data_IF_408752752926
#
_entry.id   IF_408752752926
#
_cell.length_a   1.000
_cell.length_b   1.000
_cell.length_c   1.000
_cell.angle_alpha   90.00
_cell.angle_beta   90.00
_cell.angle_gamma   90.00
#
_symmetry.space_group_name_H-M   'P 1'
#
loop_
_entity.id
_entity.type
_entity.pdbx_description
1 polymer ?
#
# COMPACT_ATOMS: atom_id res chain seq x y z
N UNK A 1 -66.45 22.46 23.98
CA UNK A 1 -66.28 21.76 22.90
C UNK A 1 -65.87 20.64 23.59
N UNK A 2 -66.18 18.99 23.60
CA UNK A 2 -65.97 18.09 24.43
C UNK A 2 -64.53 17.37 23.64
N UNK A 3 -63.15 17.52 23.92
CA UNK A 3 -62.31 16.63 23.51
C UNK A 3 -62.28 15.60 23.15
N UNK A 4 -62.34 14.85 21.70
CA UNK A 4 -62.53 13.94 21.23
C UNK A 4 -61.74 13.26 21.03
N UNK A 5 -60.59 13.67 21.41
CA UNK A 5 -58.71 12.49 21.29
C UNK A 5 -58.27 12.64 22.81
N UNK A 6 -57.66 12.01 23.42
CA UNK A 6 -56.55 11.70 24.05
C UNK A 6 -55.38 13.02 23.87
N UNK A 7 -54.92 13.62 24.57
CA UNK A 7 -53.61 14.22 23.94
C UNK A 7 -52.24 13.36 24.48
N UNK A 8 -51.21 14.34 23.69
CA UNK A 8 -49.90 13.76 23.95
C UNK A 8 -49.71 14.09 25.84
N UNK A 9 -49.25 13.22 26.34
CA UNK A 9 -49.21 13.53 27.65
C UNK A 9 -47.72 14.43 28.28
N UNK A 10 -46.93 14.69 27.27
CA UNK A 10 -45.23 15.25 27.35
C UNK A 10 -45.79 16.21 26.71
N UNK A 11 -46.66 17.16 25.69
CA UNK A 11 -46.65 18.45 25.09
C UNK A 11 -48.05 19.06 25.74
N UNK A 12 -49.31 17.92 25.53
CA UNK A 12 -50.17 18.14 25.73
C UNK A 12 -51.53 19.17 24.80
N UNK A 13 -50.24 19.36 23.97
CA UNK A 13 -50.91 20.19 22.21
C UNK A 13 -51.47 19.12 21.40
N UNK A 14 -51.06 18.39 21.18
CA UNK A 14 -51.38 17.57 19.75
C UNK A 14 -52.63 16.18 20.61
N UNK A 15 -52.57 15.47 19.61
CA UNK A 15 -52.95 14.10 19.96
C UNK A 15 -52.13 13.13 19.93
N UNK A 16 -52.31 12.07 21.19
CA UNK A 16 -51.35 11.46 21.02
C UNK A 16 -51.33 10.08 20.49
N UNK A 17 -50.85 10.35 19.20
CA UNK A 17 -50.49 8.97 18.02
C UNK A 17 -49.67 7.80 18.11
N UNK A 18 -48.44 7.46 18.95
CA UNK A 18 -48.34 6.48 19.91
C UNK A 18 -47.98 6.28 20.95
N UNK A 19 -48.58 4.86 21.12
CA UNK A 19 -48.36 4.43 22.77
C UNK A 19 -46.81 3.29 23.38
N UNK A 20 -46.42 4.31 24.11
CA UNK A 20 -45.06 3.43 24.71
C UNK A 20 -45.30 2.24 25.61
N UNK A 21 -44.92 1.47 25.40
CA UNK A 21 -45.45 0.36 26.55
C UNK A 21 -44.61 -0.10 27.73
N UNK A 22 -42.95 0.56 27.62
CA UNK A 22 -42.40 0.93 28.49
C UNK A 22 -42.44 2.25 29.07
N UNK A 23 -43.02 3.39 28.74
CA UNK A 23 -43.43 4.40 29.50
C UNK A 23 -44.73 4.48 29.86
N UNK A 24 -45.65 3.33 29.37
CA UNK A 24 -46.99 3.36 29.54
C UNK A 24 -48.10 4.96 29.14
N UNK A 25 -46.94 5.99 28.55
CA UNK A 25 -47.48 7.14 27.82
C UNK A 25 -47.83 7.01 26.60
N UNK A 26 -48.93 8.31 26.36
CA UNK A 26 -49.06 8.32 24.71
C UNK A 26 -48.20 9.83 24.61
N UNK A 27 -47.82 9.84 23.12
CA UNK A 27 -46.62 11.06 22.76
C UNK A 27 -47.38 11.07 21.16
N UNK A 28 -47.40 12.55 21.13
CA UNK A 28 -47.64 12.79 19.32
C UNK A 28 -46.15 12.24 18.79
N UNK A 29 -46.57 12.43 17.40
CA UNK A 29 -45.19 11.49 16.79
C UNK A 29 -43.81 12.28 16.39
N UNK A 30 -43.55 13.98 16.60
CA UNK A 30 -42.63 14.49 17.78
C UNK A 30 -42.28 14.25 18.89
N UNK A 31 -42.53 14.11 19.71
CA UNK A 31 -42.08 13.94 21.24
C UNK A 31 -42.21 12.32 21.24
N UNK A 32 -42.78 11.79 20.23
CA UNK A 32 -42.11 10.18 20.53
C UNK A 32 -40.56 10.39 19.80
N UNK A 33 -40.04 10.68 19.01
CA UNK A 33 -38.71 11.12 18.15
C UNK A 33 -37.89 11.22 19.41
N UNK A 34 -38.04 12.66 20.25
CA UNK A 34 -37.69 13.09 20.83
C UNK A 34 -37.06 11.99 22.21
N UNK A 35 -38.20 11.44 22.82
CA UNK A 35 -37.64 10.66 23.87
C UNK A 35 -37.00 8.84 23.46
N UNK A 36 -37.85 8.75 22.07
CA UNK A 36 -37.42 7.17 22.01
C UNK A 36 -36.32 7.03 20.50
N UNK A 37 -35.69 8.08 20.16
CA UNK A 37 -34.96 8.19 18.96
C UNK A 37 -33.16 7.60 20.40
N UNK A 38 -33.46 8.19 21.49
CA UNK A 38 -31.92 7.80 21.97
C UNK A 38 -31.96 6.77 22.73
N UNK A 39 -33.16 5.46 22.90
CA UNK A 39 -33.07 4.70 23.65
C UNK A 39 -33.97 3.61 23.08
N UNK A 40 -33.05 2.61 21.83
CA UNK A 40 -33.69 1.76 21.33
C UNK A 40 -34.29 0.50 21.82
N UNK A 41 -34.26 0.32 23.24
CA UNK A 41 -35.37 -0.18 23.94
C UNK A 41 -36.49 0.07 24.28
N UNK A 42 -37.14 0.99 23.62
CA UNK A 42 -38.41 0.93 23.49
C UNK A 42 -39.73 0.78 22.81
N UNK A 43 -40.75 -0.08 23.22
CA UNK A 43 -41.58 -0.55 22.23
C UNK A 43 -42.64 0.20 21.62
N UNK A 44 -42.66 0.61 21.04
CA UNK A 44 -43.50 1.96 20.60
C UNK A 44 -44.43 1.36 19.18
N UNK A 45 -46.06 1.61 19.33
CA UNK A 45 -47.52 1.10 18.91
C UNK A 45 -47.67 2.12 18.58
N UNK A 46 -48.24 1.82 17.05
CA UNK A 46 -48.94 3.40 16.86
C UNK A 46 -50.74 2.96 17.06
N UNK A 47 -51.41 4.11 18.04
CA UNK A 47 -52.77 3.86 18.75
C UNK A 47 -53.76 3.64 17.45
N UNK A 48 -54.58 2.78 17.60
CA UNK A 48 -56.15 2.91 16.45
C UNK A 48 -56.56 3.87 16.97
N UNK A 49 -57.69 4.28 15.98
CA UNK A 49 -58.77 5.31 16.19
C UNK A 49 -59.29 5.02 16.76
N UNK A 50 -60.11 4.06 17.21
CA UNK A 50 -60.63 3.49 18.69
C UNK A 50 -59.76 3.65 19.75
N UNK A 51 -58.48 3.72 19.77
CA UNK A 51 -57.85 3.92 21.18
C UNK A 51 -57.68 5.69 21.28
N UNK A 52 -57.72 5.97 20.20
CA UNK A 52 -57.46 7.62 20.29
C UNK A 52 -58.81 8.54 20.50
N UNK A 53 -59.89 7.92 20.27
CA UNK A 53 -61.53 8.25 21.08
C UNK A 53 -61.37 8.07 22.60
N UNK A 54 -61.40 8.64 23.17
CA UNK A 54 -62.47 9.28 24.64
C UNK A 54 -63.62 8.85 24.27
N UNK A 55 -63.39 7.37 25.07
CA UNK A 55 -65.25 6.69 24.98
C UNK A 55 -65.67 7.43 26.26
N UNK A 56 -66.51 8.58 26.11
CA UNK A 56 -66.91 8.98 27.34
C UNK A 56 -68.61 8.15 27.67
N UNK A 57 -68.14 7.09 28.69
CA UNK A 57 -68.77 6.18 29.23
C UNK A 57 -70.48 7.06 29.83
N UNK A 58 -70.95 7.63 29.48
CA UNK A 58 -72.29 7.85 29.93
C UNK A 58 -73.24 8.48 28.59
N UNK A 59 -73.97 7.94 28.40
CA UNK A 59 -75.40 7.85 28.50
C UNK A 59 -76.29 7.04 28.25
N UNK A 60 -77.41 6.34 29.08
CA UNK A 60 -78.48 6.11 28.80
C UNK A 60 -79.93 6.91 27.87
N UNK A 61 -79.96 6.07 26.86
CA UNK A 61 -80.81 6.78 25.81
C UNK A 61 -82.16 5.16 25.83
N UNK A 62 -83.45 5.58 26.18
CA UNK A 62 -84.25 5.09 26.36
C UNK A 62 -85.01 4.29 24.83
N UNK A 63 -85.80 3.16 24.37
CA UNK A 63 -86.27 2.64 22.77
C UNK A 63 -87.52 3.35 23.53
N UNK A 64 -88.35 4.00 22.80
CA UNK A 64 -89.96 4.11 22.84
C UNK A 64 -90.60 4.06 21.48
N UNK A 65 -91.38 2.71 21.14
CA UNK A 65 -92.38 2.88 20.71
C UNK A 65 -92.48 2.94 19.09
N UNK A 66 -93.09 2.08 18.13
CA UNK A 66 -93.88 2.29 17.28
C UNK A 66 -94.81 1.07 17.27
N UNK A 67 -95.78 1.25 17.69
CA UNK A 67 -97.57 0.60 17.36
C UNK A 67 -98.38 2.20 17.16
N UNK A 68 -99.49 1.47 16.35
CA UNK A 68 -100.79 2.30 16.15
C UNK A 68 -100.06 2.43 14.56
N UNK A 69 -100.92 1.61 13.59
CA UNK A 69 -102.19 2.28 12.98
C UNK A 69 -103.12 0.81 12.37
N UNK A 70 -103.86 0.28 13.07
CA UNK A 70 -104.89 -0.83 12.34
C UNK A 70 -106.33 -0.13 12.58
N UNK A 71 -106.87 -0.88 11.21
CA UNK A 71 -108.68 -0.47 10.94
C UNK A 71 -109.32 1.00 10.39
N UNK A 72 -109.83 0.58 9.28
CA UNK A 72 -111.02 1.31 9.10
C UNK A 72 -111.88 0.25 8.43
N UNK A 73 -112.37 -0.80 8.69
CA UNK A 73 -113.83 -1.57 7.70
C UNK A 73 -115.25 -0.78 7.31
N UNK A 74 -115.67 -1.38 6.14
CA UNK A 74 -116.73 -1.88 5.54
C UNK A 74 -118.03 -0.77 5.29
N UNK A 75 -117.76 0.22 3.95
CA UNK A 75 -119.57 0.55 3.32
C UNK A 75 -119.16 0.55 1.79
N UNK A 76 -120.14 0.62 1.24
CA UNK A 76 -119.80 0.98 -0.54
C UNK A 76 -119.80 -0.24 -1.34
N UNK A 77 -120.29 -1.38 -1.22
CA UNK A 77 -120.95 -2.21 -2.41
C UNK A 77 -122.08 -1.18 -2.95
N UNK A 78 -121.94 -0.91 -4.59
CA UNK A 78 -122.76 -0.27 -5.53
C UNK A 78 -122.25 1.17 -6.27
N UNK A 79 -120.83 1.45 -5.86
CA UNK A 79 -120.44 2.18 -6.63
C UNK A 79 -119.09 1.89 -7.23
N UNK A 80 -118.61 0.69 -6.57
CA UNK A 80 -117.29 -0.56 -6.87
C UNK A 80 -117.29 -0.48 -8.42
N UNK A 81 -117.80 -0.74 -9.39
CA UNK A 81 -118.00 -1.47 -11.03
C UNK A 81 -116.89 -0.38 -11.15
N UNK A 82 -117.04 1.03 -11.16
CA UNK A 82 -116.73 2.02 -12.18
C UNK A 82 -115.50 2.35 -11.29
N UNK A 83 -115.08 2.66 -10.14
CA UNK A 83 -114.18 2.73 -9.83
C UNK A 83 -112.73 1.74 -10.16
N UNK A 84 -113.56 0.25 -9.64
CA UNK A 84 -112.38 -1.02 -9.88
C UNK A 84 -111.93 -0.74 -11.19
N UNK A 85 -113.02 -0.15 -12.40
CA UNK A 85 -112.61 -0.41 -13.43
C UNK A 85 -111.58 1.20 -13.80
N UNK A 86 -111.44 1.96 -13.37
CA UNK A 86 -110.88 3.30 -13.30
C UNK A 86 -109.44 2.72 -12.42
N UNK A 87 -109.29 1.65 -11.29
CA UNK A 87 -108.25 1.27 -10.81
C UNK A 87 -107.44 0.34 -11.61
N UNK A 88 -108.02 -0.53 -12.63
CA UNK A 88 -107.88 -1.28 -13.19
C UNK A 88 -106.58 -0.68 -14.86
N UNK A 89 -107.53 0.61 -15.10
CA UNK A 89 -106.81 1.05 -16.28
C UNK A 89 -105.81 2.22 -15.53
N UNK A 90 -106.41 2.77 -14.38
CA UNK A 90 -104.94 3.33 -13.47
C UNK A 90 -103.39 1.99 -13.34
N UNK A 91 -103.79 1.01 -12.94
CA UNK A 91 -102.77 -0.50 -13.07
C UNK A 91 -102.16 -0.60 -14.34
N UNK A 92 -102.72 -0.73 -15.12
CA UNK A 92 -102.59 -1.00 -16.32
C UNK A 92 -101.36 0.14 -17.03
N UNK A 93 -101.94 1.17 -16.62
CA UNK A 93 -100.62 2.78 -17.15
C UNK A 93 -99.66 2.53 -16.47
N UNK A 94 -99.20 1.98 -14.83
CA UNK A 94 -98.83 1.72 -14.36
C UNK A 94 -97.46 0.73 -14.63
N UNK A 95 -98.16 -0.40 -14.51
CA UNK A 95 -97.14 -1.60 -15.36
C UNK A 95 -96.76 -1.12 -16.95
N UNK A 96 -97.29 -0.25 -17.38
CA UNK A 96 -96.55 0.05 -19.01
C UNK A 96 -95.80 1.18 -18.16
N UNK A 97 -95.73 2.09 -17.28
CA UNK A 97 -94.82 2.83 -16.80
C UNK A 97 -93.59 2.27 -16.56
N UNK A 98 -93.71 1.51 -15.39
CA UNK A 98 -93.00 0.38 -15.10
C UNK A 98 -91.83 -0.23 -15.84
N UNK A 99 -92.84 -0.75 -17.27
CA UNK A 99 -91.92 -1.73 -18.00
C UNK A 99 -91.27 -0.52 -18.86
N UNK A 100 -91.78 0.84 -18.97
CA UNK A 100 -90.71 1.79 -19.34
C UNK A 100 -89.43 1.74 -18.58
N UNK A 101 -89.54 2.02 -17.49
CA UNK A 101 -88.56 2.18 -16.24
C UNK A 101 -87.45 1.00 -16.28
N UNK A 102 -87.76 -0.14 -16.61
CA UNK A 102 -87.30 -1.25 -16.45
C UNK A 102 -86.09 -1.26 -18.24
N UNK A 103 -86.95 -0.72 -19.10
CA UNK A 103 -86.19 -0.52 -20.08
C UNK A 103 -84.86 0.41 -20.44
N UNK A 104 -85.34 1.63 -19.77
CA UNK A 104 -84.48 2.78 -19.54
C UNK A 104 -83.06 1.97 -18.34
N UNK A 105 -83.48 1.48 -17.16
CA UNK A 105 -82.44 0.42 -16.32
C UNK A 105 -81.77 0.06 -17.26
N UNK A 106 -82.00 -1.21 -18.05
CA UNK A 106 -81.55 -2.35 -18.48
C UNK A 106 -80.63 -1.89 -19.81
N UNK A 107 -80.79 -0.47 -20.63
CA UNK A 107 -80.20 0.09 -21.10
C UNK A 107 -78.97 0.70 -20.52
N UNK A 108 -79.05 1.29 -19.59
CA UNK A 108 -78.25 2.10 -18.64
C UNK A 108 -77.58 1.16 -18.05
N UNK A 109 -77.95 0.07 -17.25
CA UNK A 109 -76.96 -1.20 -16.92
C UNK A 109 -76.18 -1.52 -18.03
N UNK A 110 -76.86 -1.80 -19.41
CA UNK A 110 -75.97 -2.38 -20.42
C UNK A 110 -74.72 -1.43 -20.63
N UNK A 111 -74.89 -0.39 -20.84
CA UNK A 111 -74.01 0.82 -21.14
C UNK A 111 -72.86 1.18 -19.64
N UNK A 112 -73.18 1.08 -18.53
CA UNK A 112 -71.99 0.90 -17.54
C UNK A 112 -71.30 -0.63 -17.66
N UNK A 113 -72.02 -1.46 -18.01
CA UNK A 113 -71.30 -2.84 -18.17
C UNK A 113 -70.04 -2.73 -19.13
N UNK A 114 -70.63 -2.10 -20.16
CA UNK A 114 -69.31 -1.77 -21.25
C UNK A 114 -68.69 -0.90 -20.75
N UNK A 115 -68.62 0.19 -20.58
CA UNK A 115 -67.62 1.08 -20.07
C UNK A 115 -66.71 0.26 -18.75
N UNK A 116 -67.38 -0.09 -17.79
CA UNK A 116 -66.35 -0.91 -17.21
C UNK A 116 -65.39 -2.38 -17.87
N UNK A 117 -65.66 -2.87 -18.85
CA UNK A 117 -65.51 -3.99 -19.97
C UNK A 117 -64.16 -3.08 -20.27
N UNK A 118 -64.52 -2.09 -20.81
CA UNK A 118 -63.23 -1.10 -21.75
C UNK A 118 -62.54 -0.84 -20.38
N UNK A 119 -62.77 -0.07 -19.12
CA UNK A 119 -61.64 0.63 -18.04
C UNK A 119 -61.37 -1.03 -17.72
N UNK A 120 -61.55 -1.82 -17.13
CA UNK A 120 -60.60 -3.10 -17.20
C UNK A 120 -59.94 -3.79 -18.09
N UNK A 121 -59.85 -3.37 -19.35
CA UNK A 121 -59.18 -3.82 -20.35
C UNK A 121 -58.06 -3.18 -20.52
N UNK A 122 -57.97 -1.54 -20.17
CA UNK A 122 -57.22 -0.56 -20.13
C UNK A 122 -56.46 -0.58 -18.57
N UNK A 123 -56.91 -0.61 -18.03
CA UNK A 123 -56.03 -1.25 -16.49
C UNK A 123 -55.25 -2.66 -16.59
N UNK A 124 -55.89 -3.78 -17.09
CA UNK A 124 -55.33 -5.01 -17.03
C UNK A 124 -54.07 -4.94 -18.24
N UNK A 125 -54.09 -3.98 -19.48
CA UNK A 125 -53.00 -4.01 -20.44
C UNK A 125 -51.76 -2.59 -19.85
N UNK A 126 -52.31 -1.87 -18.70
CA UNK A 126 -51.22 -0.92 -18.07
C UNK A 126 -50.60 -1.75 -16.71
N UNK A 127 -51.01 -2.56 -16.41
CA UNK A 127 -50.84 -3.89 -15.29
C UNK A 127 -49.95 -4.41 -15.88
N UNK A 128 -50.01 -5.48 -16.98
CA UNK A 128 -49.41 -6.17 -18.01
C UNK A 128 -47.91 -5.11 -18.36
N UNK A 129 -48.05 -3.93 -18.74
CA UNK A 129 -47.05 -2.87 -19.18
C UNK A 129 -46.00 -3.02 -17.94
N UNK A 130 -46.59 -2.56 -17.02
CA UNK A 130 -45.70 -2.26 -15.43
C UNK A 130 -45.24 -3.66 -15.23
N UNK A 131 -45.61 -4.86 -15.02
CA UNK A 131 -45.06 -6.24 -14.60
C UNK A 131 -43.68 -6.01 -15.54
N UNK A 132 -44.21 -6.03 -16.94
CA UNK A 132 -42.97 -6.23 -18.12
C UNK A 132 -41.63 -5.51 -17.74
N UNK A 133 -41.96 -3.84 -17.23
CA UNK A 133 -40.76 -3.30 -16.66
C UNK A 133 -40.11 -3.55 -15.35
N UNK A 134 -40.64 -4.05 -14.43
CA UNK A 134 -40.57 -4.89 -13.36
C UNK A 134 -39.46 -5.49 -13.32
N UNK A 135 -40.27 -6.54 -13.96
CA UNK A 135 -38.94 -7.67 -14.58
C UNK A 135 -38.27 -7.81 -15.54
N UNK A 136 -37.78 -6.55 -16.75
CA UNK A 136 -36.75 -5.53 -17.06
C UNK A 136 -35.47 -5.18 -16.35
N UNK A 137 -36.46 -4.56 -14.84
CA UNK A 137 -35.67 -3.84 -14.07
C UNK A 137 -35.04 -4.91 -12.86
N UNK A 138 -35.98 -5.86 -12.68
CA UNK A 138 -35.06 -6.79 -11.99
C UNK A 138 -33.63 -7.99 -12.75
N UNK A 139 -34.13 -8.08 -13.66
CA UNK A 139 -33.01 -8.89 -14.62
C UNK A 139 -31.70 -7.63 -14.75
N UNK A 140 -31.97 -6.20 -14.54
CA UNK A 140 -30.92 -5.35 -14.92
C UNK A 140 -30.43 -5.12 -13.96
N UNK A 141 -30.76 -5.79 -12.65
CA UNK A 141 -30.29 -5.88 -11.20
C UNK A 141 -29.26 -7.04 -10.57
N UNK A 142 -30.08 -7.70 -11.42
CA UNK A 142 -29.03 -9.10 -11.48
C UNK A 142 -27.48 -9.30 -11.95
N UNK A 143 -27.61 -8.25 -13.33
CA UNK A 143 -26.89 -8.26 -13.92
C UNK A 143 -25.45 -7.12 -13.35
N UNK A 144 -25.82 -5.97 -12.66
CA UNK A 144 -25.12 -5.46 -12.10
C UNK A 144 -24.76 -6.29 -10.63
N UNK A 145 -25.50 -7.10 -10.09
CA UNK A 145 -24.78 -7.82 -8.52
C UNK A 145 -23.80 -8.56 -9.07
N UNK A 146 -23.62 -9.01 -10.73
CA UNK A 146 -22.73 -10.05 -10.88
C UNK A 146 -21.70 -9.19 -11.16
N UNK A 147 -21.69 -8.34 -12.14
CA UNK A 147 -20.39 -7.30 -12.27
C UNK A 147 -19.61 -6.51 -11.15
N UNK A 148 -20.34 -6.73 -9.75
CA UNK A 148 -20.30 -6.15 -8.53
C UNK A 148 -19.27 -7.41 -8.28
N UNK A 149 -19.47 -8.19 -8.11
CA UNK A 149 -19.19 -9.94 -7.49
C UNK A 149 -17.61 -9.94 -8.59
N UNK A 150 -17.45 -9.68 -10.18
CA UNK A 150 -16.26 -9.24 -10.61
C UNK A 150 -15.53 -8.30 -10.27
N UNK A 151 -15.77 -7.16 -10.03
CA UNK A 151 -14.80 -6.14 -9.28
C UNK A 151 -14.20 -6.57 -8.41
N UNK A 152 -14.99 -6.42 -7.22
CA UNK A 152 -14.02 -7.59 -6.04
C UNK A 152 -13.22 -8.77 -6.53
N UNK A 153 -13.17 -9.42 -7.02
CA UNK A 153 -12.61 -10.24 -7.58
C UNK A 153 -11.52 -9.45 -8.03
N UNK A 154 -11.56 -8.21 -9.06
CA UNK A 154 -10.10 -7.73 -9.63
C UNK A 154 -9.53 -6.85 -8.64
N UNK A 155 -10.41 -6.34 -7.81
CA UNK A 155 -9.82 -5.73 -6.33
C UNK A 155 -8.74 -6.73 -5.91
N UNK A 156 -9.20 -8.21 -5.68
CA UNK A 156 -8.42 -9.06 -4.73
C UNK A 156 -6.81 -9.09 -5.40
N UNK A 157 -7.21 -9.59 -6.85
CA UNK A 157 -6.02 -9.86 -7.95
C UNK A 157 -5.41 -8.54 -7.35
N UNK A 158 -5.82 -7.55 -7.79
CA UNK A 158 -5.02 -6.15 -7.47
C UNK A 158 -4.18 -6.49 -6.64
N UNK A 159 -4.65 -6.75 -5.60
CA UNK A 159 -4.43 -6.09 -3.75
C UNK A 159 -3.15 -7.27 -3.89
N UNK A 160 -3.36 -8.94 -3.96
CA UNK A 160 -2.36 -9.69 -4.28
C UNK A 160 -1.27 -9.71 -5.47
N UNK A 161 -1.26 -9.11 -6.50
CA UNK A 161 -0.17 -8.59 -7.44
C UNK A 161 0.77 -7.14 -6.68
N UNK A 162 0.23 -6.08 -6.02
CA UNK A 162 0.43 -5.28 -5.12
C UNK A 162 1.47 -5.71 -4.06
N UNK A 163 0.99 -6.86 -3.52
CA UNK A 163 2.00 -7.13 -2.34
C UNK A 163 3.19 -8.63 -2.74
N UNK A 164 2.67 -9.02 -4.06
CA UNK A 164 3.92 -9.61 -5.15
C UNK A 164 4.94 -8.57 -5.38
N UNK A 165 4.39 -7.58 -5.69
CA UNK A 165 5.69 -6.56 -6.20
C UNK A 165 6.41 -5.67 -5.55
N UNK A 166 5.54 -5.72 -4.10
CA UNK A 166 6.39 -4.56 -2.92
C UNK A 166 7.30 -5.80 -2.12
N UNK A 167 6.86 -7.13 -2.41
CA UNK A 167 7.93 -8.54 -1.82
C UNK A 167 8.84 -8.01 -2.76
N UNK A 168 8.56 -8.30 -3.86
CA UNK A 168 10.19 -8.16 -5.15
C UNK A 168 10.81 -7.49 -4.96
N UNK A 169 10.23 -5.86 -4.61
CA UNK A 169 10.85 -4.83 -4.22
C UNK A 169 12.19 -4.47 -3.03
N UNK A 170 11.16 -5.31 -2.03
CA UNK A 170 12.03 -5.00 -1.06
C UNK A 170 12.95 -6.16 -1.00
N UNK A 171 13.14 -7.55 -1.62
CA UNK A 171 14.21 -8.15 -2.26
C UNK A 171 15.34 -7.78 -2.63
N UNK A 172 15.16 -7.00 -3.77
CA UNK A 172 16.02 -6.37 -4.69
C UNK A 172 16.31 -5.04 -3.51
N UNK A 173 16.59 -4.35 -2.47
CA UNK A 173 16.50 -3.58 -1.88
C UNK A 173 17.17 -3.96 -0.74
N UNK A 174 17.37 -5.10 -0.42
CA UNK A 174 17.78 -6.29 0.68
C UNK A 174 19.43 -6.49 -0.29
N UNK A 175 19.34 -7.13 -1.75
CA UNK A 175 20.36 -7.01 -2.38
C UNK A 175 21.12 -5.97 -2.71
N UNK A 176 20.66 -4.31 -2.96
CA UNK A 176 21.20 -3.71 -3.22
C UNK A 176 22.30 -3.44 -1.97
N UNK A 177 21.41 -3.40 -0.88
CA UNK A 177 22.35 -2.49 0.47
C UNK A 177 23.54 -3.87 1.05
N UNK A 178 23.26 -5.16 0.66
CA UNK A 178 23.98 -6.27 0.66
C UNK A 178 25.53 -5.31 -0.16
N UNK A 179 25.15 -5.38 -1.53
CA UNK A 179 26.06 -5.37 -2.59
C UNK A 179 26.87 -2.98 -1.93
N UNK A 180 25.93 -2.51 -1.29
CA UNK A 180 26.46 -1.91 -0.66
C UNK A 180 27.77 -2.24 0.32
N UNK A 181 27.45 -3.06 1.07
CA UNK A 181 28.16 -2.93 2.25
C UNK A 181 29.24 -3.88 1.84
N UNK A 182 29.17 -4.64 0.86
CA UNK A 182 30.07 -5.37 0.04
C UNK A 182 31.67 -4.33 -0.71
N UNK A 183 31.01 -3.47 -0.88
CA UNK A 183 31.45 -2.19 -1.86
C UNK A 183 32.53 -1.39 -1.13
N UNK A 184 31.79 -1.27 0.10
CA UNK A 184 32.56 -0.79 1.43
C UNK A 184 33.90 -0.94 2.09
N UNK A 185 33.44 -2.43 2.46
CA UNK A 185 34.06 -3.17 2.55
C UNK A 185 35.85 -3.57 2.14
N UNK A 186 35.53 -3.46 0.91
CA UNK A 186 36.40 -3.57 -0.58
C UNK A 186 37.05 -2.26 -0.57
N UNK A 187 36.43 -1.53 -0.52
CA UNK A 187 36.98 0.54 -0.34
C UNK A 187 37.74 0.52 0.75
N UNK A 188 37.41 -0.26 1.97
CA UNK A 188 38.39 -0.45 3.54
C UNK A 188 39.85 -0.99 3.29
N UNK A 189 39.98 -2.19 2.46
CA UNK A 189 40.28 -3.30 2.34
C UNK A 189 41.33 -2.43 1.36
N UNK A 190 40.90 -1.76 0.59
CA UNK A 190 41.73 -1.08 -0.79
C UNK A 190 42.70 0.32 -0.45
N UNK A 191 41.92 0.89 1.06
CA UNK A 191 42.49 2.16 1.74
C UNK A 191 43.85 1.54 2.51
N UNK A 192 43.40 0.36 3.36
CA UNK A 192 44.52 -0.58 3.65
C UNK A 192 45.60 -0.55 3.07
N UNK A 193 45.69 -1.30 1.83
CA UNK A 193 46.58 -1.86 1.03
C UNK A 193 47.51 -0.33 0.25
N UNK A 194 46.84 0.79 0.37
CA UNK A 194 47.17 2.17 -0.33
C UNK A 194 48.18 2.56 0.93
N UNK A 195 47.76 2.47 1.86
CA UNK A 195 48.61 3.09 3.30
C UNK A 195 49.99 2.31 3.56
N UNK A 196 49.43 0.57 3.39
CA UNK A 196 50.93 -0.46 3.82
C UNK A 196 51.72 0.07 2.10
N UNK A 197 51.52 0.26 1.31
CA UNK A 197 52.07 0.52 0.22
C UNK A 197 53.03 1.82 0.12
N UNK A 198 52.16 3.06 0.93
CA UNK A 198 53.22 4.09 1.08
C UNK A 198 54.12 4.02 2.08
N UNK A 199 53.65 2.74 3.53
CA UNK A 199 54.53 2.89 4.57
C UNK A 199 55.74 1.88 3.59
N UNK A 200 56.03 1.09 3.05
CA UNK A 200 56.94 0.11 1.97
C UNK A 200 57.83 1.00 1.04
N UNK A 201 57.05 2.20 0.59
CA UNK A 201 57.95 3.39 -0.53
C UNK A 201 58.55 4.02 0.41
N UNK A 202 58.03 4.36 1.70
CA UNK A 202 59.11 4.89 2.52
C UNK A 202 60.32 4.46 3.26
N UNK A 203 60.17 2.99 2.97
CA UNK A 203 61.17 1.98 3.46
C UNK A 203 61.92 2.10 2.33
N UNK A 204 61.91 1.67 1.37
CA UNK A 204 62.52 1.70 0.16
C UNK A 204 63.37 2.66 -0.13
N UNK A 205 62.84 3.94 0.25
CA UNK A 205 63.52 5.34 -0.04
C UNK A 205 64.96 5.20 1.19
N UNK A 206 64.47 4.83 2.26
CA UNK A 206 65.46 4.46 3.56
C UNK A 206 66.65 3.98 3.24
N UNK A 207 66.06 2.71 2.36
CA UNK A 207 67.10 1.83 1.92
C UNK A 207 67.94 2.23 0.85
N UNK A 208 67.60 2.87 0.16
CA UNK A 208 68.13 3.39 -1.00
C UNK A 208 68.98 4.64 -0.73
N UNK A 209 68.87 5.56 0.50
CA UNK A 209 69.94 6.08 0.78
C UNK A 209 71.06 5.89 1.31
N UNK A 210 70.68 4.86 2.35
CA UNK A 210 71.74 3.84 2.90
C UNK A 210 72.73 3.20 1.66
N UNK A 211 71.83 2.83 0.96
CA UNK A 211 72.99 2.01 -0.24
C UNK A 211 74.14 2.77 -0.98
N UNK A 212 73.07 4.82 -0.67
CA UNK A 212 73.92 5.62 -1.58
C UNK A 212 75.21 6.27 -0.82
N UNK A 213 75.40 5.93 0.59
CA UNK A 213 75.80 6.20 1.66
C UNK A 213 76.67 5.14 1.45
N UNK A 214 76.53 3.79 1.20
CA UNK A 214 77.42 2.61 1.44
C UNK A 214 78.50 2.68 -0.23
N UNK A 215 77.98 3.23 -1.04
CA UNK A 215 78.34 3.67 -2.97
C UNK A 215 79.85 4.76 -2.14
N UNK A 216 79.21 5.76 -1.82
CA UNK A 216 80.54 6.60 -1.34
C UNK A 216 81.58 5.91 -0.16
N UNK A 217 80.87 5.08 0.68
CA UNK A 217 82.08 4.72 1.29
C UNK A 217 83.12 3.86 0.68
N UNK A 218 82.47 3.20 0.05
CA UNK A 218 83.04 1.76 -1.09
C UNK A 218 84.39 2.98 -2.05
N UNK A 219 83.56 3.73 -2.62
CA UNK A 219 84.13 5.15 -3.73
C UNK A 219 85.60 5.47 -2.79
N UNK A 220 85.41 5.97 -1.12
CA UNK A 220 86.50 6.60 -0.44
C UNK A 220 87.42 5.77 -0.11
N UNK A 221 86.95 4.51 0.07
CA UNK A 221 87.99 3.24 0.22
C UNK A 221 89.29 2.97 -0.55
N UNK A 222 88.47 2.84 -2.51
CA UNK A 222 88.96 2.78 -3.31
C UNK A 222 89.77 4.19 -3.51
N UNK A 223 89.42 5.22 -3.18
CA UNK A 223 90.74 6.26 -3.32
C UNK A 223 91.89 6.01 -2.68
N UNK A 224 91.61 6.01 -1.04
CA UNK A 224 92.56 5.31 -0.22
C UNK A 224 93.17 4.53 -0.68
N UNK A 225 92.99 3.51 -1.28
CA UNK A 225 93.85 2.06 -1.93
C UNK A 225 94.74 3.13 -2.84
N UNK A 226 93.92 3.66 -3.74
CA UNK A 226 94.71 3.86 -4.55
C UNK A 226 95.91 5.11 -4.15
N UNK A 227 95.64 5.76 -3.00
CA UNK A 227 96.89 6.47 -2.75
C UNK A 227 97.55 6.25 -2.05
N UNK A 228 97.83 4.42 -1.28
CA UNK A 228 98.79 3.86 -0.66
C UNK A 228 99.47 3.63 -1.70
N UNK A 229 98.53 3.01 -2.80
CA UNK A 229 99.80 2.37 -4.06
C UNK A 229 100.52 3.05 -4.76
N UNK A 230 100.05 4.35 -4.90
CA UNK A 230 100.96 5.44 -5.04
C UNK A 230 102.00 5.57 -4.32
N UNK A 231 102.15 5.89 -3.11
CA UNK A 231 102.82 6.26 -1.76
C UNK A 231 103.85 4.85 -1.91
N UNK A 232 103.61 3.80 -2.02
CA UNK A 232 104.12 2.44 -2.32
C UNK A 232 105.19 2.59 -3.31
N UNK A 233 104.85 2.69 -4.32
CA UNK A 233 105.62 3.35 -5.75
C UNK A 233 106.93 4.20 -5.47
N UNK A 234 106.29 5.26 -4.64
CA UNK A 234 107.57 6.53 -4.02
C UNK A 234 108.11 5.84 -3.34
N UNK A 235 107.89 5.14 -2.25
CA UNK A 235 108.61 4.72 -1.40
C UNK A 235 109.62 3.85 -2.12
N UNK A 236 109.61 2.32 -3.12
CA UNK A 236 110.28 1.74 -3.80
C UNK A 236 111.00 2.26 -4.59
N UNK A 237 110.67 3.35 -5.47
CA UNK A 237 111.61 4.51 -6.26
C UNK A 237 112.82 4.57 -5.48
N UNK A 238 112.22 5.85 -4.36
CA UNK A 238 113.31 6.32 -2.90
C UNK A 238 114.46 5.02 -2.63
N UNK A 239 114.20 3.99 -2.49
CA UNK A 239 114.69 2.86 -2.18
C UNK A 239 116.10 2.67 -3.48
N UNK A 240 115.11 2.20 -4.09
CA UNK A 240 115.63 2.01 -5.75
C UNK A 240 117.12 2.79 -5.66
N UNK A 241 116.25 4.09 -5.97
CA UNK A 241 117.73 5.61 -5.95
C UNK A 241 118.41 5.60 -5.13
N UNK A 242 118.23 5.22 -3.71
CA UNK A 242 119.10 4.96 -2.00
C UNK A 242 119.68 3.75 -2.59
N UNK A 243 119.73 2.50 -2.78
CA UNK A 243 120.47 1.57 -3.47
C UNK A 243 121.87 1.99 -4.21
N UNK A 244 121.09 2.42 -5.61
CA UNK A 244 121.85 3.11 -6.68
C UNK A 244 123.27 4.47 -5.92
N UNK A 245 123.12 4.74 -5.05
CA UNK A 245 123.68 5.89 -4.66
C UNK A 245 125.18 5.31 -3.95
N UNK A 246 124.42 4.03 -3.05
CA UNK A 246 125.28 3.44 -2.18
C UNK A 246 126.09 2.39 -2.80
N UNK A 247 125.37 1.58 -4.48
CA UNK A 247 126.54 1.40 -5.17
C UNK A 247 127.38 2.29 -6.01
N UNK A 248 126.84 3.27 -5.81
CA UNK A 248 128.31 4.23 -6.78
C UNK A 248 129.25 4.67 -5.95
N UNK A 249 128.90 4.95 -4.42
CA UNK A 249 129.80 5.62 -3.19
C UNK A 249 130.89 4.30 -2.63
N UNK A 250 129.90 3.35 -2.17
CA UNK A 250 130.66 2.12 -1.64
C UNK A 250 132.69 1.81 -1.72
N UNK A 251 132.38 1.69 -3.53
CA UNK A 251 133.84 1.36 -4.25
C UNK A 251 134.76 2.30 -3.60
N UNK A 252 134.05 3.53 -3.78
CA UNK A 252 135.03 4.51 -3.41
C UNK A 252 135.58 4.68 -1.71
N UNK A 253 134.61 4.41 -1.06
CA UNK A 253 135.25 3.69 0.67
C UNK A 253 136.39 2.83 1.00
N UNK A 254 136.60 1.88 -0.50
CA UNK A 254 137.27 0.50 -0.26
C UNK A 254 136.52 -0.86 0.31
N UNK A 255 135.11 -0.47 0.16
CA UNK A 255 133.83 -1.11 0.84
C UNK A 255 132.71 -1.82 -0.83
N UNK A 256 133.31 -3.48 -0.08
CA UNK A 256 132.69 -4.43 -1.90
C UNK A 256 131.12 -3.93 -1.90
N UNK A 257 131.08 -3.32 -3.12
CA UNK A 257 130.14 -3.25 -3.95
C UNK A 257 128.59 -4.18 -3.58
N UNK A 258 129.06 -5.45 -3.11
CA UNK A 258 128.31 -6.79 -2.65
C UNK A 258 127.57 -6.40 -1.22
N UNK A 259 127.69 -5.26 -0.52
CA UNK A 259 128.05 -5.01 0.82
C UNK A 259 125.98 -5.45 1.26
N UNK A 260 125.62 -4.71 0.67
CA UNK A 260 124.08 -4.26 0.70
C UNK A 260 123.37 -5.30 -0.43
N UNK A 261 123.73 -6.60 -0.96
CA UNK A 261 122.66 -7.49 -0.97
C UNK A 261 122.75 -8.10 -0.13
N UNK A 262 121.67 -8.11 0.62
CA UNK A 262 120.93 -8.23 1.10
C UNK A 262 119.53 -8.86 0.72
N UNK A 263 119.66 -10.76 0.02
CA UNK A 263 119.19 -11.05 -0.82
C UNK A 263 117.86 -10.42 -0.89
N UNK A 264 117.72 -10.12 -2.31
CA UNK A 264 115.73 -9.77 -2.72
C UNK A 264 115.35 -11.35 -2.75
N UNK A 265 115.32 -12.29 -2.28
CA UNK A 265 114.91 -13.53 -1.57
C UNK A 265 113.86 -13.34 -0.59
N UNK A 266 113.42 -12.02 -0.06
CA UNK A 266 111.88 -12.31 0.95
C UNK A 266 111.07 -12.22 -0.60
N UNK A 267 111.17 -12.93 -1.07
CA UNK A 267 109.33 -13.39 -1.62
C UNK A 267 108.79 -12.44 -2.16
N UNK A 268 108.30 -12.49 -3.67
CA UNK A 268 106.96 -12.08 -4.65
C UNK A 268 106.72 -13.00 -3.84
N UNK A 269 106.24 -13.53 -2.52
CA UNK A 269 104.95 -14.38 -2.22
C UNK A 269 103.81 -13.56 -3.02
N UNK A 270 103.77 -13.86 -4.20
CA UNK A 270 102.29 -13.55 -4.50
C UNK A 270 101.12 -14.20 -3.05
N UNK A 271 100.76 -13.54 -2.38
CA UNK A 271 99.71 -13.13 -1.86
C UNK A 271 98.87 -12.80 -2.98
N UNK A 272 98.84 -13.40 -4.06
CA UNK A 272 97.27 -13.77 -4.42
C UNK A 272 96.62 -13.46 -3.44
N UNK A 273 96.26 -12.07 -3.08
CA UNK A 273 94.69 -11.19 -2.88
C UNK A 273 93.90 -11.91 -4.12
N UNK A 274 93.39 -13.47 -4.06
CA UNK A 274 92.17 -13.45 -4.53
C UNK A 274 91.27 -12.15 -4.02
N UNK A 275 91.38 -11.23 -4.61
CA UNK A 275 90.12 -10.36 -5.03
C UNK A 275 88.76 -10.83 -4.77
N UNK A 276 87.99 -11.23 -3.55
CA UNK A 276 86.99 -11.89 -3.19
C UNK A 276 86.33 -11.44 -4.68
N UNK A 277 86.60 -12.82 -5.99
CA UNK A 277 85.41 -12.18 -7.05
C UNK A 277 83.77 -12.10 -6.56
N UNK A 278 83.73 -11.06 -5.88
CA UNK A 278 82.13 -10.56 -5.96
C UNK A 278 81.48 -10.79 -7.07
N UNK A 279 81.13 -12.28 -7.06
CA UNK A 279 80.64 -11.80 -8.71
C UNK A 279 78.93 -11.44 -8.49
N UNK A 280 79.01 -10.52 -9.75
CA UNK A 280 78.26 -9.49 -9.91
C UNK A 280 77.23 -11.16 -10.57
N UNK A 281 76.88 -11.68 -9.66
CA UNK A 281 75.17 -11.86 -10.18
C UNK A 281 74.14 -11.14 -9.99
N UNK A 282 74.57 -10.15 -11.05
CA UNK A 282 72.83 -9.38 -11.34
C UNK A 282 72.04 -10.12 -11.98
N UNK A 283 71.43 -11.37 -11.48
CA UNK A 283 70.40 -11.88 -11.68
C UNK A 283 69.53 -10.71 -12.24
N UNK A 284 69.36 -10.36 -13.64
CA UNK A 284 68.89 -9.80 -14.73
C UNK A 284 67.11 -10.81 -14.54
N UNK A 285 66.90 -10.96 -13.33
CA UNK A 285 65.14 -10.79 -13.14
C UNK A 285 64.15 -10.27 -13.68
N UNK A 286 64.28 -10.52 -15.46
CA UNK A 286 62.90 -10.18 -16.92
C UNK A 286 61.93 -10.92 -15.63
N UNK A 287 61.25 -10.45 -14.86
CA UNK A 287 59.93 -10.64 -14.07
C UNK A 287 58.95 -10.63 -15.82
N UNK A 288 58.62 -11.54 -16.21
CA UNK A 288 57.23 -11.80 -17.27
C UNK A 288 56.14 -11.58 -16.93
N UNK A 289 56.12 -10.54 -17.37
CA UNK A 289 54.08 -9.58 -16.81
C UNK A 289 53.51 -11.13 -17.64
N UNK A 290 53.08 -11.88 -16.92
CA UNK A 290 52.23 -12.58 -17.30
C UNK A 290 50.81 -11.78 -16.94
N UNK A 291 50.09 -11.43 -18.35
CA UNK A 291 48.87 -10.00 -17.96
C UNK A 291 47.71 -11.50 -18.26
N UNK A 292 46.85 -10.52 -17.18
CA UNK A 292 45.50 -11.26 -16.78
C UNK A 292 44.29 -11.11 -17.64
N UNK A 293 43.56 -11.95 -18.22
CA UNK A 293 43.33 -12.06 -19.14
C UNK A 293 41.34 -12.35 -18.63
#
# INVERSE_FOLDING_TARGET
MKKLFKYCDQCSLKPGTVFCQNCQARFCYDCDGEVHNQNQNHKTEICSLTQMRQINQYSQIQTIDSQILYQTKQNYVVIGQQELQQQQEELTKIELEIKQFEQVLNLQENKWIKQFEILEKEYSEKIAKFEQKVQKSESTITEIKQQSKQEDQINEMMKQLKEQLEGQKNQLLQKVDQQKQQLNDKEQLLQNLIKQEKDLSAEINKKEVLIGKFKEFIQQQQKEKELILNENEKIKKQLTEIKQLFKEKLPQLGLDENFFNFDEEVSDAQEEEQEPQIQQNVEDSTEEDEGIQ
#
